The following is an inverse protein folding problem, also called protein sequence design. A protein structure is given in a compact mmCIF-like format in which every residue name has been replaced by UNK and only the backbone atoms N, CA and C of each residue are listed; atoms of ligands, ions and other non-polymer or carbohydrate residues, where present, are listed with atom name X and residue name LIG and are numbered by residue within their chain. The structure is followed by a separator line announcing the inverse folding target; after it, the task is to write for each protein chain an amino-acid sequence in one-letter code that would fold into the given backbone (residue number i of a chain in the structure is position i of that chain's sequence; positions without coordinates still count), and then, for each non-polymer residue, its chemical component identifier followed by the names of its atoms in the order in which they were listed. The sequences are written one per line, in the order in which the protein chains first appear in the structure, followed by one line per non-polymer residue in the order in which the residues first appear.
data_IF_668305848576
#
_entry.id   IF_668305848576
#
_cell.length_a   1.000
_cell.length_b   1.000
_cell.length_c   1.000
_cell.angle_alpha   90.00
_cell.angle_beta   90.00
_cell.angle_gamma   90.00
#
_symmetry.space_group_name_H-M   'P 1'
#
loop_
_entity.id
_entity.type
_entity.pdbx_description
1 polymer ?
#
# COMPACT_ATOMS: atom_id res chain seq x y z
N UNK A 1 5.12 11.58 -16.71
CA UNK A 1 4.24 11.05 -16.18
C UNK A 1 3.24 11.87 -15.94
N UNK A 2 1.65 11.38 -16.35
CA UNK A 2 0.62 12.33 -15.66
C UNK A 2 -0.33 11.79 -14.67
N UNK A 3 -0.10 12.04 -13.71
CA UNK A 3 -1.07 11.69 -12.61
C UNK A 3 -2.78 12.06 -13.18
N UNK A 4 -3.66 11.58 -13.43
CA UNK A 4 -5.13 11.38 -13.53
C UNK A 4 -5.49 12.32 -12.19
N UNK A 5 -6.42 13.34 -12.76
CA UNK A 5 -7.01 14.37 -11.56
C UNK A 5 -7.94 13.54 -10.43
N UNK A 6 -8.56 12.44 -11.23
CA UNK A 6 -9.48 11.35 -10.60
C UNK A 6 -8.77 10.62 -9.18
N UNK A 7 -7.71 10.40 -9.70
CA UNK A 7 -6.66 9.39 -8.59
C UNK A 7 -6.12 10.88 -7.80
N UNK A 8 -6.07 12.35 -7.94
CA UNK A 8 -5.71 13.28 -7.09
C UNK A 8 -7.06 13.67 -6.00
N UNK A 9 -8.17 13.69 -6.88
CA UNK A 9 -9.43 14.08 -5.69
C UNK A 9 -9.67 12.61 -4.97
N UNK A 10 -9.29 10.96 -5.17
CA UNK A 10 -9.27 10.36 -4.30
C UNK A 10 -8.41 10.49 -3.43
N UNK A 11 -7.02 10.93 -3.41
CA UNK A 11 -6.20 10.76 -2.36
C UNK A 11 -6.77 11.96 -1.53
N UNK A 12 -7.29 13.28 -2.32
CA UNK A 12 -8.02 14.13 -1.29
C UNK A 12 -9.11 13.98 -0.53
N UNK A 13 -9.54 12.82 -0.75
CA UNK A 13 -10.55 12.26 0.08
C UNK A 13 -10.13 11.45 0.97
N UNK A 14 -9.20 10.81 0.81
CA UNK A 14 -8.09 9.86 1.84
C UNK A 14 -7.58 10.81 2.60
N UNK A 15 -6.94 11.71 2.45
CA UNK A 15 -6.38 12.95 3.20
C UNK A 15 -7.57 13.83 4.71
N UNK A 16 -8.51 13.84 3.68
CA UNK A 16 -9.42 14.25 4.36
C UNK A 16 -9.89 13.33 5.36
N UNK A 17 -10.43 12.38 5.37
CA UNK A 17 -10.99 11.50 5.96
C UNK A 17 -10.50 11.09 6.92
N UNK A 18 -8.94 10.75 7.26
CA UNK A 18 -7.79 10.40 8.15
C UNK A 18 -7.55 11.92 8.97
N UNK A 19 -7.43 13.01 8.43
CA UNK A 19 -7.56 14.26 9.37
C UNK A 19 -9.02 14.34 9.93
N UNK A 20 -10.34 14.07 9.68
CA UNK A 20 -11.46 13.78 10.06
C UNK A 20 -11.38 12.73 11.38
N UNK A 21 -10.79 11.66 11.15
CA UNK A 21 -10.97 10.85 12.29
C UNK A 21 -9.96 10.62 13.33
N UNK A 22 -8.60 11.88 12.99
CA UNK A 22 -7.24 12.31 13.58
C UNK A 22 -6.49 10.47 13.47
N UNK A 23 -6.43 10.32 11.86
CA UNK A 23 -6.31 9.07 12.34
C UNK A 23 -4.24 9.45 11.43
N UNK A 24 -3.27 8.41 11.54
CA UNK A 24 -2.22 8.57 11.22
C UNK A 24 -1.62 7.44 10.47
N UNK A 25 -1.03 7.32 9.41
CA UNK A 25 -0.75 6.66 7.93
C UNK A 25 0.57 6.19 7.94
N UNK A 26 0.64 4.95 7.72
CA UNK A 26 2.50 4.30 7.03
C UNK A 26 2.11 4.12 5.63
N UNK A 27 2.79 4.10 4.93
CA UNK A 27 2.75 3.28 3.66
C UNK A 27 3.90 2.31 3.41
N UNK A 28 3.49 1.47 2.71
CA UNK A 28 4.77 0.50 2.49
C UNK A 28 4.78 0.21 0.98
N UNK A 29 5.74 0.75 0.15
CA UNK A 29 5.89 0.56 -1.47
C UNK A 29 6.61 -0.63 -1.47
N UNK A 30 6.59 -1.43 -2.86
CA UNK A 30 7.74 -2.55 -3.64
C UNK A 30 7.10 -1.88 -5.05
N UNK A 31 6.41 -2.21 -5.53
CA UNK A 31 6.14 -2.19 -7.42
C UNK A 31 5.97 -0.94 -7.56
N UNK A 32 5.09 -0.19 -6.40
CA UNK A 32 5.19 1.54 -6.80
C UNK A 32 5.94 2.40 -6.53
N UNK A 33 6.70 2.01 -5.67
CA UNK A 33 8.08 2.37 -5.48
C UNK A 33 8.27 4.22 -4.51
N UNK A 34 7.30 4.44 -4.53
CA UNK A 34 7.16 5.60 -3.92
C UNK A 34 5.80 6.34 -4.40
N UNK A 35 5.58 5.85 -5.30
CA UNK A 35 4.07 6.61 -6.43
C UNK A 35 3.06 7.30 -5.45
N UNK A 36 2.39 6.35 -4.04
CA UNK A 36 1.28 6.34 -3.60
C UNK A 36 1.58 7.56 -2.43
N UNK A 37 2.85 7.31 -2.27
CA UNK A 37 3.25 8.41 -1.07
C UNK A 37 3.53 9.57 -1.69
N UNK A 38 3.89 9.87 -2.84
CA UNK A 38 4.14 10.99 -3.78
C UNK A 38 2.67 11.81 -3.86
N UNK A 39 1.67 10.70 -4.14
CA UNK A 39 0.81 11.10 -4.52
C UNK A 39 -0.02 11.84 -3.41
N UNK A 40 0.19 11.06 -2.44
CA UNK A 40 -0.60 11.97 -1.33
C UNK A 40 0.19 12.99 -0.47
N UNK A 41 0.98 13.02 -0.74
CA UNK A 41 1.78 14.52 -0.14
C UNK A 41 1.53 15.69 -1.38
N UNK A 42 0.63 15.30 -2.11
CA UNK A 42 0.28 16.39 -2.69
C UNK A 42 -0.38 17.09 -2.47
N UNK A 43 -1.18 16.45 -1.56
CA UNK A 43 -2.29 17.08 -1.12
C UNK A 43 -2.30 17.73 0.30
N UNK A 44 -2.89 19.35 0.14
CA UNK A 44 -2.89 20.23 1.22
C UNK A 44 -3.27 19.52 2.66
N UNK A 45 -2.41 19.57 3.75
CA UNK A 45 -2.86 18.87 5.17
C UNK A 45 -2.05 17.17 4.69
N UNK A 46 -1.63 16.75 3.77
CA UNK A 46 -1.13 15.44 3.85
C UNK A 46 0.07 15.14 4.79
N UNK A 47 0.84 16.16 5.77
CA UNK A 47 1.64 15.89 6.79
C UNK A 47 0.92 16.16 8.29
N UNK A 48 -0.47 16.14 8.37
CA UNK A 48 -0.88 15.78 9.70
C UNK A 48 -1.47 14.48 9.98
N UNK A 49 -1.90 13.65 8.66
CA UNK A 49 -1.96 12.06 8.80
C UNK A 49 -0.46 11.27 7.96
N UNK A 50 0.17 11.73 7.11
CA UNK A 50 0.58 11.00 6.39
C UNK A 50 2.34 10.80 7.36
N UNK A 51 2.36 10.12 8.38
CA UNK A 51 3.63 9.64 8.97
C UNK A 51 5.04 8.87 9.05
N UNK A 52 4.86 8.26 7.45
CA UNK A 52 6.13 7.75 7.26
C UNK A 52 5.47 7.11 6.23
N UNK A 53 6.76 6.35 5.67
CA UNK A 53 6.25 5.41 4.21
C UNK A 53 7.65 5.02 4.19
N UNK A 54 7.83 3.77 3.68
CA UNK A 54 9.30 2.62 2.96
C UNK A 54 8.86 2.37 1.93
N UNK A 55 10.13 2.39 1.17
CA UNK A 55 10.10 1.68 -0.18
C UNK A 55 10.83 0.29 -0.26
N UNK A 56 10.58 -0.88 0.01
CA UNK A 56 11.15 -1.72 0.36
C UNK A 56 11.00 -2.74 -0.77
N UNK A 57 11.72 -2.21 -2.22
CA UNK A 57 11.73 -2.97 -3.61
C UNK A 57 12.18 -4.58 -3.35
N UNK A 58 13.17 -4.41 -2.49
CA UNK A 58 14.07 -6.08 -2.45
C UNK A 58 13.51 -6.87 -1.03
N UNK A 59 13.53 -7.91 -1.46
CA UNK A 59 13.32 -9.05 -0.28
C UNK A 59 14.15 -9.12 1.16
N UNK A 60 15.51 -8.36 0.71
CA UNK A 60 16.53 -7.79 1.59
C UNK A 60 15.69 -6.57 2.37
N UNK A 61 15.54 -5.45 2.11
CA UNK A 61 14.92 -4.81 2.43
C UNK A 61 13.61 -4.87 3.16
N UNK A 62 12.42 -5.90 2.88
CA UNK A 62 11.34 -5.97 3.09
C UNK A 62 12.00 -6.59 4.52
N UNK A 63 13.04 -7.56 4.67
CA UNK A 63 13.23 -8.09 5.88
C UNK A 63 13.88 -7.16 6.91
N UNK A 64 14.91 -6.55 6.45
CA UNK A 64 15.74 -5.14 7.29
C UNK A 64 14.96 -4.66 8.01
N UNK A 65 13.74 -3.81 6.89
CA UNK A 65 13.36 -2.29 7.29
C UNK A 65 11.46 -3.02 8.14
N UNK A 66 11.15 -3.88 7.57
CA UNK A 66 9.93 -4.29 8.12
C UNK A 66 10.10 -5.45 9.27
N UNK A 67 11.19 -6.05 9.69
CA UNK A 67 11.69 -7.36 10.43
C UNK A 67 10.88 -8.53 9.70
N UNK A 68 10.12 -8.72 8.60
CA UNK A 68 9.67 -9.56 7.89
C UNK A 68 10.27 -10.86 7.69
N UNK A 69 10.64 -12.05 7.99
CA UNK A 69 11.21 -13.23 8.47
C UNK A 69 11.69 -13.30 6.94
N UNK A 70 12.98 -13.48 6.27
CA UNK A 70 13.22 -14.16 4.91
C UNK A 70 12.75 -15.28 4.64
N UNK A 71 12.40 -16.59 5.49
CA UNK A 71 12.03 -18.00 5.05
C UNK A 71 9.94 -17.58 4.84
N UNK A 72 9.44 -16.47 5.38
CA UNK A 72 8.21 -16.39 5.24
C UNK A 72 8.01 -15.79 3.67
N UNK A 73 8.99 -14.86 3.20
CA UNK A 73 8.91 -14.77 1.78
C UNK A 73 9.30 -15.63 0.76
N UNK A 74 10.46 -16.38 1.22
CA UNK A 74 11.01 -17.44 0.58
C UNK A 74 10.07 -18.24 0.22
N UNK A 75 8.88 -18.87 1.00
CA UNK A 75 8.11 -19.90 1.47
C UNK A 75 6.76 -19.04 0.85
N UNK A 76 6.46 -18.00 0.65
CA UNK A 76 4.83 -17.35 0.22
C UNK A 76 5.38 -16.72 -1.19
N UNK A 77 6.20 -16.01 -1.48
CA UNK A 77 6.64 -15.35 -2.51
C UNK A 77 6.76 -13.75 -2.08
N UNK A 78 7.56 -13.03 -2.90
CA UNK A 78 7.46 -11.48 -1.95
C UNK A 78 6.02 -10.31 -3.03
N UNK A 79 5.16 -11.57 -4.10
CA UNK A 79 4.35 -11.03 -4.22
C UNK A 79 2.96 -12.02 -3.96
N UNK A 80 2.49 -11.93 -2.96
CA UNK A 80 1.26 -13.13 -2.15
C UNK A 80 0.58 -12.02 -1.04
N UNK A 81 -0.50 -12.71 -0.61
CA UNK A 81 -1.68 -12.23 0.52
C UNK A 81 -0.92 -12.01 1.65
N UNK A 82 0.08 -13.38 1.86
CA UNK A 82 0.60 -12.73 3.09
C UNK A 82 1.68 -12.50 3.43
N UNK A 83 3.07 -11.80 2.05
CA UNK A 83 3.85 -10.69 2.16
C UNK A 83 2.91 -9.37 2.37
N UNK A 84 1.86 -8.99 1.86
CA UNK A 84 1.70 -7.77 1.58
C UNK A 84 0.82 -7.69 2.96
N UNK A 85 -0.01 -8.53 3.53
CA UNK A 85 -0.32 -8.35 5.14
C UNK A 85 0.86 -8.12 6.08
N UNK A 86 1.68 -8.79 5.82
CA UNK A 86 3.02 -8.68 6.83
C UNK A 86 3.98 -7.31 6.98
N UNK A 87 3.80 -6.78 5.23
CA UNK A 87 4.30 -5.28 5.17
C UNK A 87 3.41 -4.93 5.74
N UNK A 88 2.61 -4.33 5.23
CA UNK A 88 1.24 -3.31 5.80
C UNK A 88 1.00 -3.53 8.10
N UNK A 89 1.21 -4.57 8.63
CA UNK A 89 1.42 -5.10 9.79
C UNK A 89 2.64 -4.76 10.74
N UNK A 90 3.40 -5.17 9.71
CA UNK A 90 5.36 -4.85 10.41
C UNK A 90 5.18 -3.79 10.75
N UNK A 91 5.11 -2.65 9.71
CA UNK A 91 5.00 -1.25 9.40
C UNK A 91 4.39 0.06 10.45
N UNK A 92 3.97 -1.08 11.03
CA UNK A 92 3.07 -0.54 12.35
C UNK A 92 4.06 -0.90 13.64
N UNK A 93 4.45 -1.78 13.41
CA UNK A 93 5.94 -1.71 14.81
C UNK A 93 7.09 -1.05 14.39
N UNK A 94 7.35 -0.69 13.03
CA UNK A 94 8.42 0.15 13.60
C UNK A 94 8.53 2.03 13.35
N UNK A 95 7.30 2.61 13.29
CA UNK A 95 6.86 4.15 13.93
C UNK A 95 5.66 3.56 14.31
N UNK A 96 4.93 4.31 15.36
CA UNK A 96 3.74 4.88 15.82
C UNK A 96 2.64 5.62 14.99
N UNK A 97 1.83 4.78 14.41
CA UNK A 97 0.68 5.33 13.47
C UNK A 97 -0.34 4.07 13.82
N UNK A 98 -1.52 4.93 12.91
CA UNK A 98 -3.15 3.85 13.19
C UNK A 98 -3.30 2.81 12.47
N UNK A 99 -2.61 3.71 11.67
CA UNK A 99 -3.23 2.28 10.06
C UNK A 99 -2.04 2.38 9.17
N UNK A 100 -1.88 1.67 8.41
CA UNK A 100 -0.89 1.49 7.65
C UNK A 100 -1.79 0.29 6.50
N UNK A 101 -0.75 0.97 4.86
CA UNK A 101 -1.45 0.30 3.58
C UNK A 101 0.22 0.02 3.07
N UNK A 102 0.14 -1.35 2.35
CA UNK A 102 1.35 -2.07 1.52
C UNK A 102 1.06 -2.36 0.18
N UNK A 103 1.70 -2.48 -0.34
CA UNK A 103 2.13 -2.34 -2.33
C UNK A 103 2.88 -3.39 -2.98
N UNK A 104 2.36 -4.79 -2.73
CA UNK A 104 3.79 -5.42 -3.84
C UNK A 104 3.13 -6.18 -5.31
N UNK A 105 3.85 -6.37 -5.87
CA UNK A 105 3.23 -6.71 -7.50
C UNK A 105 4.33 -7.03 -8.41
N UNK A 106 3.90 -7.44 -9.45
CA UNK A 106 4.69 -7.75 -10.70
C UNK A 106 4.23 -6.07 -11.72
N UNK A 107 4.80 -5.25 -11.77
CA UNK A 107 4.73 -4.21 -12.24
C UNK A 107 4.82 -4.33 -13.79
N UNK A 108 6.08 -5.43 -14.24
CA UNK A 108 6.57 -5.48 -15.35
C UNK A 108 7.09 -4.61 -16.23
N UNK A 109 7.81 -4.69 -17.10
CA UNK A 109 7.76 -6.05 -18.31
C UNK A 109 8.41 -6.70 -17.31
N UNK A 110 8.15 -8.33 -17.52
CA UNK A 110 9.04 -9.73 -16.68
C UNK A 110 9.67 -10.51 -18.34
N UNK A 111 11.24 -10.50 -18.04
CA UNK A 111 11.97 -11.69 -18.88
C UNK A 111 11.55 -12.97 -18.10
N UNK A 112 10.57 -13.31 -17.45
CA UNK A 112 10.05 -14.72 -16.85
C UNK A 112 8.75 -14.87 -17.03
N UNK A 113 8.62 -16.15 -17.90
CA UNK A 113 7.56 -16.68 -18.52
C UNK A 113 6.35 -17.23 -17.53
N UNK A 114 6.88 -17.11 -16.52
CA UNK A 114 5.88 -17.26 -15.15
C UNK A 114 5.44 -16.82 -14.24
N UNK A 115 6.23 -15.53 -14.33
CA UNK A 115 5.59 -14.17 -13.49
C UNK A 115 4.22 -13.52 -14.49
N UNK A 116 3.17 -13.54 -13.66
CA UNK A 116 2.14 -13.19 -13.68
C UNK A 116 1.70 -11.21 -13.99
N UNK A 117 2.60 -10.73 -14.42
CA UNK A 117 2.57 -9.78 -15.17
C UNK A 117 1.26 -8.57 -14.48
N UNK A 118 1.18 -7.24 -13.77
CA UNK A 118 -0.25 -7.40 -13.58
C UNK A 118 -0.07 -7.20 -11.96
N UNK A 119 -0.09 -8.55 -11.50
CA UNK A 119 -0.66 -9.10 -10.65
C UNK A 119 0.00 -8.55 -9.28
N UNK A 120 -1.00 -7.99 -8.40
CA UNK A 120 -0.62 -6.66 -7.21
C UNK A 120 -1.49 -7.45 -5.99
N UNK A 121 -1.07 -7.59 -4.91
CA UNK A 121 -1.31 -7.28 -3.12
C UNK A 121 -1.10 -6.52 -2.49
N UNK A 122 -2.21 -5.33 -2.45
CA UNK A 122 -2.45 -4.47 -1.37
C UNK A 122 -3.30 -4.78 -0.45
N UNK A 123 -1.78 -4.56 1.31
CA UNK A 123 -2.29 -5.22 2.60
C UNK A 123 -2.83 -4.00 3.18
N UNK A 124 -3.94 -3.84 4.16
CA UNK A 124 -4.45 -2.99 5.08
C UNK A 124 -4.29 -3.68 6.56
N UNK A 125 -3.75 -2.58 7.65
CA UNK A 125 -3.48 -3.16 8.99
C UNK A 125 -3.87 -1.65 9.70
N UNK A 126 -4.53 -2.18 10.94
CA UNK A 126 -4.96 -1.11 11.71
C UNK A 126 -4.19 -1.49 12.94
N UNK A 127 -3.86 -1.26 14.07
CA UNK A 127 -2.73 -1.50 14.99
C UNK A 127 -3.78 -1.96 15.73
N UNK A 128 -2.86 -3.67 16.31
CA UNK A 128 -3.76 -4.52 17.14
C UNK A 128 -4.65 -5.59 16.70
N UNK A 129 -4.97 -5.44 15.29
CA UNK A 129 -6.03 -5.39 14.31
C UNK A 129 -5.02 -6.62 13.33
N UNK A 130 -6.47 -8.02 13.19
CA UNK A 130 -5.70 -8.80 11.82
C UNK A 130 -5.77 -8.01 10.65
N UNK A 131 -4.65 -8.28 10.17
CA UNK A 131 -4.64 -7.36 8.77
C UNK A 131 -5.34 -7.74 7.54
N UNK A 132 -6.09 -7.22 6.63
CA UNK A 132 -6.60 -7.55 5.44
C UNK A 132 -5.82 -7.55 4.22
N UNK A 133 -6.13 -8.14 3.29
CA UNK A 133 -5.55 -7.94 1.82
C UNK A 133 -6.49 -8.09 0.63
N UNK A 134 -6.17 -7.06 -0.21
CA UNK A 134 -6.90 -7.38 -1.76
C UNK A 134 -6.08 -7.44 -2.70
N UNK A 135 -6.65 -8.00 -3.43
CA UNK A 135 -6.21 -8.61 -4.92
C UNK A 135 -6.02 -7.88 -6.13
N UNK A 136 -5.56 -7.16 -6.63
CA UNK A 136 -5.49 -7.13 -8.33
C UNK A 136 -5.36 -7.53 -9.25
N UNK A 137 -5.25 -7.46 -10.30
CA UNK A 137 -5.23 -8.25 -11.60
C UNK A 137 -4.94 -7.02 -12.61
N UNK A 138 -3.86 -6.53 -13.38
CA UNK A 138 -3.98 -5.27 -14.44
C UNK A 138 -3.33 -6.02 -15.29
N UNK A 139 -4.08 -7.02 -16.49
CA UNK A 139 -3.30 -7.32 -17.54
C UNK A 139 -3.50 -6.55 -18.68
N UNK A 140 -2.46 -6.66 -19.25
CA UNK A 140 -2.23 -5.66 -20.91
C UNK A 140 -1.86 -4.31 -20.58
N UNK A 141 -1.36 -4.06 -19.47
CA UNK A 141 -1.02 -2.79 -19.22
C UNK A 141 0.70 -3.01 -18.83
N UNK A 142 1.34 -0.97 -19.46
CA UNK A 142 2.54 -0.83 -19.42
C UNK A 142 3.19 -0.91 -17.71
N UNK A 143 4.22 -0.61 -17.51
CA UNK A 143 4.71 -0.75 -16.19
C UNK A 143 3.99 0.00 -15.71
N UNK A 144 4.02 1.18 -16.07
CA UNK A 144 3.60 2.56 -15.32
C UNK A 144 2.13 2.67 -14.71
N UNK A 145 1.34 1.68 -16.32
CA UNK A 145 -0.12 1.58 -16.02
C UNK A 145 -0.55 1.26 -14.80
N UNK A 146 0.39 -0.37 -15.01
CA UNK A 146 0.12 -1.09 -13.42
C UNK A 146 0.30 -0.30 -12.14
N UNK A 147 1.37 0.34 -12.09
CA UNK A 147 1.66 1.14 -10.84
C UNK A 147 0.46 2.32 -10.87
N UNK A 148 0.49 3.37 -11.68
CA UNK A 148 -0.73 3.76 -11.07
C UNK A 148 -1.96 3.45 -10.73
N UNK A 149 -2.19 2.31 -11.67
CA UNK A 149 -3.67 1.71 -11.68
C UNK A 149 -3.57 0.42 -9.60
N UNK A 150 -2.87 0.49 -9.38
CA UNK A 150 -2.20 -0.27 -7.93
C UNK A 150 -2.68 0.93 -6.86
N UNK A 151 -1.97 2.11 -7.21
CA UNK A 151 -2.49 3.34 -6.39
C UNK A 151 -3.74 3.55 -6.38
N UNK A 152 -4.58 3.56 -7.66
CA UNK A 152 -5.74 4.23 -7.69
C UNK A 152 -6.57 2.87 -6.82
N UNK A 153 -6.08 1.71 -6.91
CA UNK A 153 -6.77 0.77 -6.22
C UNK A 153 -6.77 0.67 -4.46
N UNK A 154 -5.14 1.13 -4.38
CA UNK A 154 -4.79 0.91 -2.93
C UNK A 154 -6.11 2.39 -2.20
N UNK A 155 -5.83 3.56 -2.92
CA UNK A 155 -6.97 4.56 -2.39
C UNK A 155 -8.03 4.54 -2.14
N UNK A 156 -8.48 3.37 -2.94
CA UNK A 156 -9.73 3.07 -2.91
C UNK A 156 -10.01 1.90 -1.69
N UNK A 157 -9.34 0.93 -1.42
CA UNK A 157 -9.35 0.23 -0.48
C UNK A 157 -9.26 0.93 0.61
N UNK A 158 -8.30 1.69 1.44
CA UNK A 158 -7.96 2.68 2.36
C UNK A 158 -9.63 3.34 2.72
N UNK A 159 -9.60 4.19 1.11
CA UNK A 159 -11.51 4.75 2.05
C UNK A 159 -12.47 3.65 1.87
N UNK A 160 -12.33 2.48 1.21
CA UNK A 160 -13.19 1.53 2.05
C UNK A 160 -13.25 1.20 3.76
N UNK A 161 -12.13 0.87 3.86
CA UNK A 161 -11.56 0.13 5.19
C UNK A 161 -11.90 1.59 6.70
N UNK A 162 -11.21 2.96 6.28
CA UNK A 162 -11.48 3.64 7.08
C UNK A 162 -13.05 3.87 7.17
N UNK A 163 -13.83 3.79 6.67
CA UNK A 163 -15.35 4.61 6.61
C UNK A 163 -16.30 3.23 7.43
N UNK A 164 -15.54 1.69 7.02
CA UNK A 164 -15.83 0.90 7.67
C UNK A 164 -15.38 0.86 9.66
N UNK A 165 -14.11 1.34 9.65
CA UNK A 165 -13.90 1.23 11.14
C UNK A 165 -14.72 2.51 11.74
N UNK A 166 -14.95 3.69 11.14
CA UNK A 166 -15.48 4.96 11.90
C UNK A 166 -17.23 4.38 11.92
N UNK A 167 -17.91 3.34 11.67
CA UNK A 167 -19.06 3.00 12.09
C UNK A 167 -19.09 1.85 13.21
N UNK A 168 -18.11 1.42 13.35
CA UNK A 168 -18.24 0.40 15.05
C UNK A 168 -18.06 1.62 16.41
N UNK A 169 -17.57 2.88 16.30
CA UNK A 169 -17.68 3.70 17.36
C UNK A 169 -18.60 4.81 17.60
N UNK A 170 -19.98 4.84 16.42
CA UNK A 170 -21.08 5.42 16.53
C UNK A 170 -22.07 4.25 16.76
#
# INVERSE_FOLDING_TARGET
MIIKNEILEKAKVCVTTLIENNLKIIITESCTAGLMSFILSCIPGASKVLNCSFVVYSNDAKSKILGINRDLINKYGAVSPEISILMATYALRTVVADISISITGFAGPSSHVDEKVGLVYIGYAVSDLEGECRRCFFQDMSRYEVQISSVDSALDFLLCKIKQDSSIDS
#
